data_IF_488083358812
#
_entry.id   IF_488083358812
#
_cell.length_a   1.000
_cell.length_b   1.000
_cell.length_c   1.000
_cell.angle_alpha   90.00
_cell.angle_beta   90.00
_cell.angle_gamma   90.00
#
_symmetry.space_group_name_H-M   'P 1'
#
loop_
_entity.id
_entity.type
_entity.pdbx_description
1 polymer ?
#
# COMPACT_ATOMS: atom_id res chain seq x y z
N UNK A 1 38.52 25.35 10.98
CA UNK A 1 37.67 24.56 9.25
C UNK A 1 36.88 25.88 8.53
N UNK A 2 36.88 26.76 7.33
CA UNK A 2 36.61 27.89 6.65
C UNK A 2 35.04 27.38 7.08
N UNK A 3 34.60 28.52 7.61
CA UNK A 3 32.49 28.80 7.19
C UNK A 3 32.06 28.77 6.40
N UNK A 4 31.62 28.14 6.00
CA UNK A 4 30.76 27.29 4.48
C UNK A 4 29.89 28.95 3.90
N UNK A 5 30.40 29.74 2.59
CA UNK A 5 29.67 30.72 1.86
C UNK A 5 29.25 30.12 1.00
N UNK A 6 27.43 29.80 1.07
CA UNK A 6 26.66 29.83 0.32
C UNK A 6 26.59 30.46 -0.99
N UNK A 7 27.08 31.61 -0.98
CA UNK A 7 26.95 32.48 -1.94
C UNK A 7 28.50 32.16 -3.20
N UNK A 8 29.15 31.73 -2.09
CA UNK A 8 30.04 31.63 -3.89
C UNK A 8 30.00 30.06 -4.17
N UNK A 9 29.32 29.45 -3.32
CA UNK A 9 28.99 27.96 -3.71
C UNK A 9 28.41 27.84 -4.84
N UNK A 10 26.84 28.52 -4.49
CA UNK A 10 26.03 28.77 -5.62
C UNK A 10 26.38 29.22 -6.76
N UNK A 11 27.26 30.19 -6.47
CA UNK A 11 27.68 31.02 -8.07
C UNK A 11 28.69 29.70 -8.50
N UNK A 12 29.43 28.84 -7.96
CA UNK A 12 29.88 28.05 -9.10
C UNK A 12 28.98 26.74 -9.69
N UNK A 13 27.72 26.76 -9.07
CA UNK A 13 26.82 25.23 -9.57
C UNK A 13 26.75 25.75 -11.05
N UNK A 14 26.69 24.45 -11.52
CA UNK A 14 26.27 24.22 -12.81
C UNK A 14 25.11 24.79 -13.44
N UNK A 15 23.85 25.01 -14.22
CA UNK A 15 22.97 25.05 -14.83
C UNK A 15 22.57 24.03 -15.80
N UNK A 16 22.82 22.78 -15.17
CA UNK A 16 22.21 21.37 -15.19
C UNK A 16 21.34 20.57 -14.30
N UNK A 17 21.17 19.69 -14.70
CA UNK A 17 20.13 18.57 -14.02
C UNK A 17 21.11 18.20 -13.16
N UNK A 18 20.65 17.12 -11.68
CA UNK A 18 21.46 17.09 -10.53
C UNK A 18 21.19 16.72 -9.21
N UNK A 19 21.49 16.20 -7.93
CA UNK A 19 21.15 15.46 -6.94
C UNK A 19 22.29 16.70 -6.51
N UNK A 20 21.79 16.95 -5.37
CA UNK A 20 22.17 17.75 -4.00
C UNK A 20 22.36 17.05 -3.08
N UNK A 21 22.95 17.42 -1.90
CA UNK A 21 23.33 16.55 -0.61
C UNK A 21 23.82 17.41 0.55
N UNK A 22 22.66 18.00 1.43
CA UNK A 22 23.09 18.85 2.07
C UNK A 22 23.90 18.06 3.67
N UNK A 23 24.34 18.85 4.07
CA UNK A 23 25.24 18.02 5.36
C UNK A 23 25.75 18.73 6.25
N UNK A 24 25.44 18.15 7.68
CA UNK A 24 25.47 18.77 9.04
C UNK A 24 26.99 18.61 9.83
N UNK A 25 26.98 19.24 10.91
CA UNK A 25 28.08 18.51 11.66
C UNK A 25 28.19 17.04 11.87
N UNK A 26 29.98 16.85 11.64
CA UNK A 26 30.22 15.55 11.42
C UNK A 26 30.21 14.97 10.48
N UNK A 27 29.70 15.70 9.15
CA UNK A 27 29.24 15.01 7.73
C UNK A 27 27.51 14.10 7.94
N UNK A 28 27.34 14.46 8.65
CA UNK A 28 25.55 13.76 8.83
C UNK A 28 25.07 14.32 7.70
N UNK A 29 24.36 13.39 6.66
CA UNK A 29 23.44 13.69 5.25
C UNK A 29 22.12 14.37 6.12
N UNK A 30 22.11 15.25 6.02
CA UNK A 30 20.41 16.05 6.78
C UNK A 30 19.49 15.47 5.39
N UNK A 31 19.54 16.13 4.16
CA UNK A 31 18.63 16.20 3.51
C UNK A 31 19.03 16.06 1.62
N UNK A 32 18.62 15.09 1.02
CA UNK A 32 19.09 15.08 -0.36
C UNK A 32 17.60 15.50 -1.23
N UNK A 33 18.05 15.99 -2.44
CA UNK A 33 17.15 16.32 -3.06
C UNK A 33 17.52 16.63 -4.37
N UNK A 34 16.60 16.62 -5.42
CA UNK A 34 16.69 16.61 -7.22
C UNK A 34 16.69 18.12 -7.33
N UNK A 35 16.74 18.28 -8.82
CA UNK A 35 16.61 19.64 -9.48
C UNK A 35 16.97 19.39 -11.02
N UNK A 36 16.17 20.14 -11.88
CA UNK A 36 16.71 20.92 -13.34
C UNK A 36 17.24 21.53 -13.86
N UNK A 37 17.75 22.24 -12.21
CA UNK A 37 19.18 23.27 -12.30
C UNK A 37 19.59 23.55 -11.49
N UNK A 38 20.75 22.34 -10.98
CA UNK A 38 21.31 22.68 -9.43
C UNK A 38 22.03 24.07 -9.13
N UNK A 39 21.98 24.91 -9.44
CA UNK A 39 22.25 26.56 -9.10
C UNK A 39 20.86 27.15 -8.91
N UNK A 40 19.79 27.32 -9.81
CA UNK A 40 18.91 27.62 -9.47
C UNK A 40 17.80 27.25 -8.02
N UNK A 41 18.12 25.46 -7.71
CA UNK A 41 17.45 25.22 -7.11
C UNK A 41 17.73 25.73 -5.59
N UNK A 42 18.93 25.31 -5.48
CA UNK A 42 20.02 24.66 -4.74
C UNK A 42 19.95 26.50 -3.71
N UNK A 43 20.17 27.51 -5.03
CA UNK A 43 19.72 28.84 -4.58
C UNK A 43 18.39 29.51 -3.96
N UNK A 44 17.49 28.46 -4.37
CA UNK A 44 16.13 29.11 -3.30
C UNK A 44 16.27 28.74 -2.03
N UNK A 45 17.51 27.98 -1.07
CA UNK A 45 17.01 27.34 0.00
C UNK A 45 17.96 28.95 0.83
N UNK A 46 18.98 29.38 -0.05
CA UNK A 46 19.83 30.59 0.88
C UNK A 46 19.22 31.83 0.26
N UNK A 47 18.03 32.03 -0.03
CA UNK A 47 17.61 33.29 -0.64
C UNK A 47 16.74 33.86 0.18
N UNK A 48 17.02 35.14 0.45
CA UNK A 48 16.61 36.21 1.82
C UNK A 48 15.12 36.28 1.74
N UNK A 49 14.00 35.73 0.55
CA UNK A 49 12.75 35.79 0.91
C UNK A 49 12.59 34.66 1.42
N UNK A 50 13.09 33.58 1.48
CA UNK A 50 12.43 32.56 1.87
C UNK A 50 11.92 32.68 3.97
N UNK A 51 11.10 32.39 4.09
CA UNK A 51 10.31 32.74 5.29
C UNK A 51 9.76 31.46 5.75
N UNK A 52 10.00 30.05 5.43
CA UNK A 52 9.95 28.96 5.77
C UNK A 52 10.46 28.71 7.30
N UNK A 53 10.01 28.62 8.38
CA UNK A 53 10.65 28.09 9.55
C UNK A 53 11.21 26.61 9.50
N UNK A 54 10.96 25.85 8.65
CA UNK A 54 11.66 24.90 8.52
C UNK A 54 13.00 24.68 7.41
N UNK A 55 12.85 25.61 6.29
CA UNK A 55 13.82 25.30 5.54
C UNK A 55 14.94 26.07 6.14
N UNK A 56 14.45 27.22 7.36
CA UNK A 56 15.39 27.71 7.95
C UNK A 56 16.30 27.20 9.18
N UNK A 57 15.39 26.21 9.92
CA UNK A 57 15.75 24.96 10.50
C UNK A 57 17.14 23.95 9.80
N UNK A 58 16.48 23.89 9.01
CA UNK A 58 17.63 23.53 7.88
C UNK A 58 19.09 24.40 7.44
N UNK A 59 18.92 25.12 7.05
CA UNK A 59 20.17 25.97 6.27
C UNK A 59 20.49 26.39 7.40
N UNK A 60 20.50 26.73 8.47
CA UNK A 60 21.12 26.76 10.26
C UNK A 60 21.50 25.72 10.51
N UNK A 61 21.88 24.45 9.98
CA UNK A 61 22.21 23.41 10.38
C UNK A 61 23.75 22.51 9.49
N UNK A 62 23.48 23.39 7.73
CA UNK A 62 24.27 22.69 6.81
C UNK A 62 25.59 23.32 7.12
N UNK A 63 26.51 22.79 7.09
CA UNK A 63 28.16 23.03 7.27
C UNK A 63 28.50 22.38 5.86
N UNK A 64 27.78 21.72 4.92
CA UNK A 64 28.50 21.61 3.66
C UNK A 64 27.30 20.84 2.29
N UNK A 65 27.51 21.29 1.16
CA UNK A 65 26.57 21.14 0.22
C UNK A 65 27.58 20.18 -0.99
N UNK A 66 27.25 19.15 -1.36
CA UNK A 66 28.03 18.42 -2.52
C UNK A 66 26.88 18.21 -3.46
N UNK A 67 27.08 18.34 -4.69
CA UNK A 67 26.06 18.04 -5.88
C UNK A 67 26.62 16.95 -7.21
N UNK A 68 25.93 16.56 -7.48
CA UNK A 68 26.07 15.30 -8.60
C UNK A 68 25.40 15.47 -9.76
N UNK A 69 26.13 16.02 -11.07
CA UNK A 69 25.20 16.28 -12.23
C UNK A 69 24.94 15.04 -13.03
N UNK A 70 23.92 15.19 -13.22
CA UNK A 70 23.32 13.82 -14.43
C UNK A 70 23.31 14.34 -15.60
N UNK A 71 22.51 13.52 -16.18
CA UNK A 71 22.39 14.07 -18.12
C UNK A 71 21.26 13.81 -18.37
N UNK A 72 19.94 13.41 -17.22
CA UNK A 72 18.81 13.64 -17.55
C UNK A 72 17.88 14.10 -16.24
N UNK A 73 16.67 14.87 -16.12
CA UNK A 73 15.80 14.88 -15.14
C UNK A 73 15.63 13.31 -14.73
N UNK A 74 15.12 12.20 -14.95
CA UNK A 74 15.37 10.51 -14.69
C UNK A 74 16.30 10.43 -14.24
N UNK A 75 17.67 10.34 -14.52
CA UNK A 75 18.65 10.21 -14.00
C UNK A 75 18.88 10.89 -12.37
N UNK A 76 18.50 12.24 -12.17
CA UNK A 76 18.56 13.10 -11.13
C UNK A 76 17.26 12.13 -10.19
N UNK A 77 16.32 11.80 -10.78
CA UNK A 77 15.03 11.08 -9.82
C UNK A 77 15.63 10.14 -9.29
N UNK A 78 16.11 9.47 -10.13
CA UNK A 78 16.54 7.57 -9.57
C UNK A 78 17.40 7.97 -8.58
N UNK A 79 18.71 8.52 -9.11
CA UNK A 79 19.87 8.77 -7.95
C UNK A 79 19.35 9.68 -6.37
N UNK A 80 18.29 10.91 -6.95
CA UNK A 80 17.84 11.11 -5.71
C UNK A 80 17.20 10.11 -4.71
N UNK A 81 15.99 9.04 -5.13
CA UNK A 81 15.46 7.86 -4.49
C UNK A 81 17.03 7.08 -3.78
N UNK A 82 17.84 6.70 -4.59
CA UNK A 82 18.63 5.74 -4.45
C UNK A 82 19.18 6.08 -3.00
N UNK A 83 19.55 7.79 -3.26
CA UNK A 83 20.03 8.17 -2.03
C UNK A 83 19.53 8.58 -0.88
N UNK A 84 18.16 8.69 -1.10
CA UNK A 84 17.21 8.69 -0.04
C UNK A 84 17.07 7.39 0.72
N UNK A 85 16.99 6.32 0.16
CA UNK A 85 16.64 4.69 0.75
C UNK A 85 17.61 4.08 1.07
N UNK A 86 19.11 4.54 1.11
CA UNK A 86 20.24 4.30 1.95
C UNK A 86 20.41 5.03 2.93
N UNK A 87 20.32 6.22 3.31
CA UNK A 87 20.50 7.13 4.02
C UNK A 87 19.54 7.59 4.98
N UNK A 88 18.34 7.48 4.21
CA UNK A 88 16.84 7.85 4.93
C UNK A 88 17.18 9.47 6.47
N UNK A 89 17.89 10.10 5.04
CA UNK A 89 18.09 11.70 5.54
C UNK A 89 16.81 12.30 6.74
N UNK A 90 17.07 12.76 7.62
CA UNK A 90 16.09 13.03 8.74
C UNK A 90 15.04 14.12 7.87
N UNK A 91 15.31 14.83 7.21
CA UNK A 91 14.15 16.05 6.55
C UNK A 91 13.74 15.26 5.39
N UNK A 92 14.36 14.25 4.79
CA UNK A 92 13.69 13.85 3.60
C UNK A 92 12.11 12.87 3.99
N UNK A 93 11.41 13.04 2.57
CA UNK A 93 10.36 12.19 2.74
C UNK A 93 10.57 10.35 2.74
N UNK A 94 10.12 10.12 3.73
CA UNK A 94 10.44 8.71 4.27
C UNK A 94 9.10 8.06 4.72
N UNK A 95 8.74 6.97 3.87
CA UNK A 95 7.94 5.99 3.79
C UNK A 95 8.20 5.22 5.08
N UNK A 96 7.50 5.16 6.13
CA UNK A 96 7.54 4.12 7.34
C UNK A 96 6.70 3.08 7.23
N UNK A 97 6.24 3.00 6.29
CA UNK A 97 4.94 1.55 6.17
C UNK A 97 5.97 1.14 5.18
N UNK A 98 6.49 0.04 5.33
CA UNK A 98 7.09 -1.17 4.27
C UNK A 98 6.95 -2.41 4.56
N UNK A 99 5.35 -2.56 4.27
CA UNK A 99 4.72 -3.48 4.02
C UNK A 99 4.28 -3.95 2.88
N UNK A 100 5.12 -4.85 2.52
CA UNK A 100 4.97 -5.93 1.37
C UNK A 100 3.13 -5.83 0.98
N UNK A 101 2.87 -5.55 -0.20
CA UNK A 101 1.14 -5.85 -0.59
C UNK A 101 0.88 -7.20 -0.40
N UNK A 102 -0.37 -6.77 0.36
CA UNK A 102 -0.91 -8.44 0.39
C UNK A 102 -1.77 -8.77 -0.92
N UNK A 103 -1.22 -9.90 -1.22
CA UNK A 103 -2.34 -10.28 -2.14
C UNK A 103 -2.78 -11.82 -2.07
N UNK A 104 -3.89 -12.42 -3.28
CA UNK A 104 -4.46 -13.55 -2.70
C UNK A 104 -3.33 -14.67 -3.82
N UNK A 105 -3.18 -15.62 -3.01
CA UNK A 105 -2.46 -16.71 -3.73
C UNK A 105 -3.25 -17.71 -4.40
N UNK A 106 -2.95 -18.22 -5.33
CA UNK A 106 -3.78 -19.51 -6.18
C UNK A 106 -2.92 -20.49 -5.49
N UNK A 107 -2.85 -21.34 -4.50
CA UNK A 107 -1.61 -22.24 -4.25
C UNK A 107 -2.31 -24.00 -5.33
N UNK A 108 -1.78 -24.08 -6.04
CA UNK A 108 -1.58 -25.53 -7.09
C UNK A 108 -1.10 -26.79 -6.64
N UNK A 109 -0.49 -27.07 -6.24
CA UNK A 109 0.17 -28.40 -5.85
C UNK A 109 -0.94 -29.45 -5.66
N UNK A 110 -2.15 -29.33 -4.90
CA UNK A 110 -3.04 -30.30 -4.66
C UNK A 110 -4.08 -30.39 -5.48
N UNK A 111 -4.50 -31.11 -5.48
CA UNK A 111 -5.35 -32.02 -6.72
C UNK A 111 -6.60 -30.81 -6.46
N UNK A 112 -6.81 -30.37 -5.11
CA UNK A 112 -8.23 -29.55 -4.89
C UNK A 112 -7.41 -28.54 -4.34
N UNK A 113 -6.70 -26.83 -5.05
CA UNK A 113 -6.52 -26.10 -5.32
C UNK A 113 -7.17 -24.97 -4.07
N UNK A 114 -6.53 -24.09 -3.39
CA UNK A 114 -6.81 -23.21 -2.37
C UNK A 114 -6.76 -21.93 -2.58
N UNK A 115 -7.23 -20.83 -2.66
CA UNK A 115 -7.30 -19.72 -2.57
C UNK A 115 -6.62 -19.07 -1.07
N UNK A 116 -5.45 -18.23 -0.54
CA UNK A 116 -4.88 -18.15 0.52
C UNK A 116 -4.48 -16.95 1.00
N UNK A 117 -4.36 -16.26 1.58
CA UNK A 117 -3.53 -14.75 1.85
C UNK A 117 -2.09 -14.63 2.09
N UNK A 118 -1.72 -13.96 1.13
CA UNK A 118 -0.26 -13.94 0.95
C UNK A 118 0.68 -12.88 1.03
N UNK A 119 1.86 -12.68 1.56
CA UNK A 119 2.29 -11.39 1.41
C UNK A 119 3.72 -11.62 1.73
N UNK A 120 4.57 -10.92 0.70
CA UNK A 120 6.10 -11.32 0.72
C UNK A 120 6.64 -11.45 -1.03
N UNK A 121 7.92 -11.76 -1.20
CA UNK A 121 8.58 -11.83 -2.18
C UNK A 121 7.38 -12.74 -3.21
N UNK A 122 6.70 -13.13 -4.76
CA UNK A 122 6.50 -13.97 -5.34
C UNK A 122 7.23 -15.15 -5.59
N UNK A 123 7.59 -15.90 -4.86
CA UNK A 123 8.71 -17.00 -4.83
C UNK A 123 7.69 -18.52 -4.99
N UNK A 124 6.55 -18.82 -4.75
CA UNK A 124 5.87 -19.85 -4.17
C UNK A 124 5.48 -19.92 -5.92
N UNK A 125 5.10 -21.33 -6.35
CA UNK A 125 4.56 -21.60 -7.27
C UNK A 125 2.97 -21.34 -7.77
N UNK A 126 2.41 -21.16 -8.24
CA UNK A 126 1.20 -20.62 -8.79
C UNK A 126 0.79 -19.43 -9.27
N UNK A 127 -0.77 -18.80 -8.44
CA UNK A 127 -0.96 -17.60 -9.31
C UNK A 127 -0.97 -16.38 -8.60
N UNK A 128 -0.85 -15.52 -8.34
CA UNK A 128 -1.06 -14.27 -7.55
C UNK A 128 -1.89 -13.35 -8.07
N UNK A 129 -2.68 -12.76 -7.18
CA UNK A 129 -3.95 -11.73 -7.61
C UNK A 129 -4.07 -10.29 -6.69
N UNK A 130 -3.66 -9.41 -7.09
CA UNK A 130 -3.74 -8.15 -6.36
C UNK A 130 -3.00 -7.17 -7.76
N UNK A 131 -1.70 -6.36 -6.58
CA UNK A 131 -2.05 -6.28 -5.19
C UNK A 131 -3.82 -5.73 -4.80
N UNK A 132 -3.67 -5.61 -3.35
CA UNK A 132 -4.68 -5.13 -2.60
C UNK A 132 -4.19 -4.26 -1.44
N UNK A 133 -5.30 -3.40 -1.19
CA UNK A 133 -5.16 -1.90 -0.94
C UNK A 133 -4.02 -2.25 0.69
N UNK A 134 -4.99 -3.26 1.30
CA UNK A 134 -4.80 -3.75 2.96
C UNK A 134 -5.28 -5.55 3.34
N UNK A 135 -4.71 -5.52 3.83
CA UNK A 135 -4.66 -7.46 4.69
C UNK A 135 -6.43 -7.51 5.08
N UNK A 136 -7.20 -6.51 5.06
CA UNK A 136 -8.74 -6.44 5.04
C UNK A 136 -9.10 -6.70 4.06
N UNK A 137 -8.62 -6.30 2.69
CA UNK A 137 -9.45 -6.33 1.45
C UNK A 137 -8.81 -7.35 1.12
N UNK A 138 -7.99 -8.31 1.43
CA UNK A 138 -7.77 -9.57 0.82
C UNK A 138 -8.54 -10.62 1.46
N UNK A 139 -8.70 -10.18 2.95
CA UNK A 139 -9.67 -11.48 3.84
C UNK A 139 -11.12 -11.10 3.47
N UNK A 140 -11.67 -9.81 3.38
CA UNK A 140 -13.21 -9.43 2.60
C UNK A 140 -13.41 -10.44 1.73
N UNK A 141 -12.38 -10.19 0.43
CA UNK A 141 -12.54 -10.94 -1.01
C UNK A 141 -12.68 -12.41 -1.03
N UNK A 142 -11.65 -13.29 0.34
CA UNK A 142 -11.47 -14.76 0.02
C UNK A 142 -12.95 -14.65 0.52
N UNK A 143 -13.33 -14.45 1.41
CA UNK A 143 -14.77 -14.61 2.28
C UNK A 143 -15.76 -14.46 1.89
N UNK A 144 -15.48 -13.35 0.60
CA UNK A 144 -16.93 -13.76 -0.60
C UNK A 144 -16.54 -15.04 -1.74
N UNK A 145 -15.48 -15.01 -2.15
CA UNK A 145 -14.96 -16.10 -2.81
C UNK A 145 -15.38 -17.53 -2.19
N UNK A 146 -15.30 -18.04 -1.19
CA UNK A 146 -15.06 -18.81 -0.43
C UNK A 146 -17.17 -19.29 0.16
N UNK A 147 -17.93 -18.23 0.51
CA UNK A 147 -19.23 -18.03 0.18
C UNK A 147 -19.55 -18.49 -1.41
N UNK A 148 -19.70 -17.91 -1.88
CA UNK A 148 -20.09 -18.07 -3.45
C UNK A 148 -19.72 -19.27 -4.38
N UNK A 149 -18.54 -19.79 -3.91
CA UNK A 149 -17.96 -20.96 -5.04
C UNK A 149 -17.70 -21.88 -3.92
N UNK A 150 -17.38 -21.85 -2.98
CA UNK A 150 -17.60 -22.97 -1.32
C UNK A 150 -16.24 -23.22 -1.70
N UNK A 151 -15.47 -23.25 -1.79
CA UNK A 151 -13.62 -23.24 -2.16
C UNK A 151 -13.23 -23.45 -0.69
N UNK A 152 -12.25 -24.41 -0.65
CA UNK A 152 -11.67 -25.08 0.38
C UNK A 152 -10.14 -23.94 1.10
N UNK A 153 -10.42 -23.77 2.23
CA UNK A 153 -9.24 -22.90 2.95
C UNK A 153 -8.54 -23.30 3.98
N UNK A 154 -8.97 -24.69 4.11
CA UNK A 154 -7.59 -25.62 4.78
C UNK A 154 -6.69 -26.05 4.23
N UNK A 155 -5.27 -26.22 5.43
CA UNK A 155 -4.11 -26.76 5.01
C UNK A 155 -4.19 -27.95 4.99
N UNK A 156 -3.31 -27.97 3.73
CA UNK A 156 -2.94 -29.73 3.57
C UNK A 156 -3.51 -30.94 4.37
N UNK A 157 -2.24 -30.44 5.56
CA UNK A 157 -2.45 -31.54 6.61
C UNK A 157 -3.80 -31.70 7.61
N UNK A 158 -4.22 -30.84 7.37
CA UNK A 158 -5.89 -30.94 7.82
C UNK A 158 -7.09 -31.60 7.00
N UNK A 159 -6.54 -31.21 5.76
CA UNK A 159 -7.73 -32.15 4.53
C UNK A 159 -7.45 -33.29 4.65
N UNK A 160 -5.91 -33.86 4.59
CA UNK A 160 -5.59 -35.11 4.25
C UNK A 160 -6.31 -35.93 5.81
N UNK A 161 -6.23 -35.94 6.89
CA UNK A 161 -6.57 -36.22 8.07
C UNK A 161 -8.20 -36.31 8.57
N UNK A 162 -9.04 -35.71 7.50
CA UNK A 162 -10.32 -35.41 7.70
C UNK A 162 -11.46 -36.67 7.75
N UNK A 163 -11.77 -37.10 8.69
CA UNK A 163 -12.77 -38.18 8.37
C UNK A 163 -14.12 -37.75 8.17
N UNK A 164 -14.73 -36.26 8.41
CA UNK A 164 -16.00 -36.17 8.60
C UNK A 164 -16.14 -34.41 7.98
N UNK A 165 -16.95 -33.94 7.28
CA UNK A 165 -17.19 -33.01 7.12
C UNK A 165 -16.97 -31.79 8.18
N UNK A 166 -16.14 -30.45 7.92
CA UNK A 166 -15.50 -29.79 9.04
C UNK A 166 -16.96 -28.69 9.22
N UNK A 167 -16.76 -27.42 10.05
CA UNK A 167 -17.57 -26.24 9.95
C UNK A 167 -18.20 -25.62 9.42
N UNK A 168 -16.44 -25.62 7.94
CA UNK A 168 -16.94 -24.54 6.57
C UNK A 168 -17.67 -25.00 6.14
N UNK A 169 -17.86 -26.61 6.01
CA UNK A 169 -18.92 -26.82 5.26
C UNK A 169 -20.03 -27.15 5.87
N UNK A 170 -20.35 -27.16 7.10
CA UNK A 170 -21.77 -26.97 7.58
C UNK A 170 -22.64 -25.92 7.43
N UNK A 171 -21.54 -24.79 7.40
CA UNK A 171 -21.98 -23.11 7.77
C UNK A 171 -22.01 -22.49 5.67
N UNK A 172 -21.66 -23.80 4.75
CA UNK A 172 -22.28 -23.50 3.20
C UNK A 172 -21.06 -23.06 2.86
N UNK A 173 -19.49 -22.48 3.71
CA UNK A 173 -18.34 -22.18 2.84
C UNK A 173 -17.53 -23.09 2.12
N UNK A 174 -17.89 -24.52 1.92
CA UNK A 174 -16.55 -25.67 1.97
C UNK A 174 -17.36 -26.36 0.99
N UNK A 175 -17.60 -26.98 -0.07
CA UNK A 175 -17.83 -28.21 -0.70
C UNK A 175 -17.49 -29.52 -0.27
N UNK A 176 -16.92 -29.44 1.18
CA UNK A 176 -16.16 -30.88 1.67
C UNK A 176 -15.15 -31.68 0.38
N UNK A 177 -14.25 -31.50 -0.29
CA UNK A 177 -13.73 -32.21 -0.75
C UNK A 177 -12.90 -32.83 -0.18
N UNK A 178 -12.03 -33.02 0.97
CA UNK A 178 -11.78 -33.54 1.79
C UNK A 178 -12.05 -35.11 2.35
N UNK A 179 -13.62 -34.88 2.53
CA UNK A 179 -14.42 -36.50 2.39
C UNK A 179 -14.92 -37.01 1.08
N UNK A 180 -14.86 -36.14 0.66
CA UNK A 180 -15.46 -36.86 -1.03
C UNK A 180 -16.67 -36.22 -1.69
N UNK A 181 -17.55 -35.61 -0.83
CA UNK A 181 -18.81 -35.19 -1.10
C UNK A 181 -18.66 -34.05 -2.19
N UNK A 182 -17.84 -33.59 -3.07
CA UNK A 182 -17.51 -33.16 -4.00
C UNK A 182 -16.80 -33.91 -5.18
N UNK A 183 -16.90 -34.20 -6.40
CA UNK A 183 -15.78 -35.24 -7.39
C UNK A 183 -15.07 -33.77 -7.96
N UNK A 184 -13.92 -33.95 -7.99
CA UNK A 184 -12.54 -33.39 -8.49
C UNK A 184 -12.90 -31.94 -9.84
N UNK A 185 -13.39 -32.75 -10.34
CA UNK A 185 -13.89 -32.09 -11.63
C UNK A 185 -14.89 -30.83 -11.74
N UNK A 186 -15.58 -31.02 -10.35
CA UNK A 186 -17.23 -30.06 -10.18
C UNK A 186 -16.32 -29.04 -9.43
N UNK A 187 -14.90 -29.53 -8.69
CA UNK A 187 -14.02 -28.73 -7.95
C UNK A 187 -13.75 -27.18 -8.76
N UNK A 188 -12.42 -28.12 -9.59
CA UNK A 188 -11.78 -27.35 -10.50
C UNK A 188 -12.48 -26.34 -11.58
N UNK A 189 -13.84 -26.83 -11.83
CA UNK A 189 -15.10 -25.57 -12.08
C UNK A 189 -15.10 -24.06 -11.04
N UNK A 190 -15.40 -24.99 -9.92
CA UNK A 190 -15.59 -23.38 -9.01
C UNK A 190 -14.27 -22.94 -8.90
N UNK A 191 -13.47 -23.17 -9.09
CA UNK A 191 -11.80 -22.75 -8.38
C UNK A 191 -11.87 -22.02 -9.83
N UNK A 192 -12.20 -22.42 -11.08
CA UNK A 192 -11.73 -21.30 -12.43
C UNK A 192 -12.67 -20.38 -12.32
N UNK A 193 -13.95 -20.46 -12.11
CA UNK A 193 -15.19 -19.57 -11.52
C UNK A 193 -14.13 -18.68 -10.26
N UNK A 194 -14.08 -18.26 -9.41
CA UNK A 194 -13.26 -17.53 -8.73
C UNK A 194 -11.95 -17.29 -9.32
N UNK A 195 -11.06 -17.90 -10.10
CA UNK A 195 -10.10 -17.11 -10.63
C UNK A 195 -10.58 -16.07 -11.57
N UNK A 196 -11.75 -16.51 -12.57
CA UNK A 196 -12.15 -15.17 -13.65
C UNK A 196 -12.62 -14.30 -12.76
N UNK A 197 -13.35 -14.22 -11.91
CA UNK A 197 -13.68 -13.10 -10.85
C UNK A 197 -12.54 -12.27 -10.26
N UNK A 198 -11.79 -12.83 -9.95
CA UNK A 198 -10.39 -12.30 -9.79
C UNK A 198 -9.51 -11.41 -10.75
N UNK A 199 -9.89 -11.75 -11.77
CA UNK A 199 -9.18 -11.33 -13.33
C UNK A 199 -10.31 -10.38 -14.01
N UNK A 200 -11.45 -10.06 -13.13
CA UNK A 200 -12.41 -8.87 -13.45
C UNK A 200 -13.36 -9.56 -14.67
N UNK A 201 -13.16 -10.86 -15.09
CA UNK A 201 -13.90 -11.35 -15.79
C UNK A 201 -15.26 -12.15 -15.31
N UNK A 202 -15.97 -11.60 -14.30
CA UNK A 202 -17.78 -11.87 -13.79
C UNK A 202 -18.66 -12.08 -14.56
N UNK A 203 -18.87 -11.09 -15.78
CA UNK A 203 -20.42 -11.57 -16.69
C UNK A 203 -20.30 -12.98 -17.54
N UNK A 204 -18.51 -13.01 -17.75
CA UNK A 204 -18.19 -14.60 -18.21
C UNK A 204 -19.07 -15.48 -17.25
N UNK A 205 -18.82 -15.36 -16.06
CA UNK A 205 -19.19 -16.28 -14.35
C UNK A 205 -20.58 -16.25 -14.51
N UNK A 206 -21.17 -14.97 -14.44
CA UNK A 206 -22.56 -14.81 -14.61
C UNK A 206 -23.42 -15.50 -15.93
N UNK A 207 -22.76 -15.77 -16.83
CA UNK A 207 -23.41 -16.34 -17.82
C UNK A 207 -23.26 -17.69 -17.81
N UNK A 208 -22.31 -18.51 -17.31
CA UNK A 208 -22.00 -19.86 -17.14
C UNK A 208 -23.06 -19.93 -15.98
N UNK A 209 -23.14 -19.67 -15.24
CA UNK A 209 -23.77 -19.67 -13.79
C UNK A 209 -25.60 -19.59 -14.19
N UNK A 210 -25.49 -19.19 -15.28
CA UNK A 210 -27.28 -18.97 -15.70
C UNK A 210 -27.54 -20.04 -16.92
N UNK A 211 -26.79 -20.63 -17.13
CA UNK A 211 -26.51 -21.90 -17.84
C UNK A 211 -26.68 -22.70 -17.41
N UNK A 212 -25.71 -23.01 -16.41
CA UNK A 212 -26.02 -24.15 -15.12
C UNK A 212 -27.41 -24.16 -14.71
N UNK A 213 -27.57 -23.47 -14.10
CA UNK A 213 -29.39 -23.69 -13.30
C UNK A 213 -30.21 -23.48 -14.23
N UNK A 214 -30.17 -22.95 -15.91
CA UNK A 214 -31.14 -23.55 -16.46
C UNK A 214 -31.20 -25.34 -16.85
N UNK A 215 -29.62 -25.39 -17.10
CA UNK A 215 -29.62 -27.47 -17.39
C UNK A 215 -29.83 -27.61 -15.65
N UNK A 216 -29.62 -27.80 -14.90
CA UNK A 216 -30.23 -28.13 -13.53
C UNK A 216 -31.96 -28.07 -13.53
N UNK A 217 -32.36 -27.14 -14.03
CA UNK A 217 -34.00 -26.60 -14.15
C UNK A 217 -34.40 -27.78 -14.86
N UNK A 218 -34.13 -28.06 -16.10
CA UNK A 218 -34.38 -28.74 -17.80
C UNK A 218 -34.55 -30.18 -16.55
N UNK A 219 -32.96 -30.49 -15.71
CA UNK A 219 -32.50 -31.67 -15.37
C UNK A 219 -34.01 -31.92 -13.96
N UNK A 220 -34.61 -30.96 -14.07
CA UNK A 220 -35.50 -30.99 -12.54
C UNK A 220 -34.85 -31.55 -11.21
N UNK A 221 -33.75 -30.77 -11.25
CA UNK A 221 -32.86 -30.80 -10.00
C UNK A 221 -33.17 -29.22 -9.27
N UNK A 222 -34.33 -28.86 -8.88
CA UNK A 222 -34.70 -27.08 -8.22
C UNK A 222 -34.28 -27.16 -6.84
N UNK A 223 -33.31 -27.91 -6.40
CA UNK A 223 -32.10 -27.29 -5.12
C UNK A 223 -30.95 -27.14 -5.85
N UNK A 224 -30.57 -27.25 -6.46
CA UNK A 224 -29.27 -26.89 -7.46
C UNK A 224 -29.94 -25.97 -8.13
N UNK A 225 -30.47 -26.26 -8.85
CA UNK A 225 -30.67 -24.49 -10.16
C UNK A 225 -31.06 -23.35 -8.53
N UNK A 226 -31.54 -23.41 -7.48
CA UNK A 226 -31.66 -22.65 -6.26
C UNK A 226 -30.60 -21.85 -5.67
N UNK A 227 -29.62 -23.20 -5.81
CA UNK A 227 -28.12 -22.65 -5.23
C UNK A 227 -27.46 -21.72 -6.13
N UNK A 228 -27.53 -22.25 -7.30
CA UNK A 228 -26.84 -21.39 -8.45
C UNK A 228 -27.25 -19.83 -8.63
N UNK A 229 -28.77 -20.03 -8.68
CA UNK A 229 -29.61 -18.75 -8.56
C UNK A 229 -29.07 -17.81 -7.06
N UNK A 230 -28.86 -18.26 -6.39
CA UNK A 230 -28.40 -17.78 -5.22
C UNK A 230 -26.83 -16.87 -5.34
N UNK A 231 -26.06 -17.91 -6.17
CA UNK A 231 -24.54 -17.75 -5.98
C UNK A 231 -24.87 -16.71 -7.10
N UNK A 232 -25.54 -16.22 -8.68
CA UNK A 232 -25.70 -15.54 -9.62
C UNK A 232 -25.83 -13.98 -8.59
N UNK A 233 -26.84 -14.23 -7.90
CA UNK A 233 -27.30 -13.05 -7.54
C UNK A 233 -26.59 -12.73 -5.87
N UNK A 234 -25.70 -13.52 -5.50
CA UNK A 234 -25.01 -12.75 -4.55
C UNK A 234 -23.69 -12.17 -5.40
N UNK A 235 -22.98 -13.01 -6.72
CA UNK A 235 -22.08 -12.31 -7.43
C UNK A 235 -22.67 -10.73 -8.03
N UNK A 236 -23.63 -10.68 -8.44
CA UNK A 236 -24.38 -9.08 -8.92
C UNK A 236 -24.37 -8.09 -7.73
N UNK A 237 -24.66 -8.82 -6.45
CA UNK A 237 -24.64 -7.75 -5.43
C UNK A 237 -22.94 -7.14 -5.03
N UNK A 238 -21.86 -8.19 -5.40
CA UNK A 238 -20.48 -7.49 -4.97
C UNK A 238 -20.73 -6.79 -6.55
N UNK A 239 -20.81 -6.96 -7.85
CA UNK A 239 -20.64 -5.84 -9.17
C UNK A 239 -21.39 -4.74 -8.67
N UNK A 240 -22.67 -4.77 -8.28
CA UNK A 240 -23.46 -3.54 -8.27
C UNK A 240 -23.10 -2.39 -7.07
N UNK A 241 -22.03 -2.77 -5.88
CA UNK A 241 -21.20 -2.25 -4.80
C UNK A 241 -20.33 -1.36 -5.52
N UNK A 242 -19.61 -1.63 -6.88
CA UNK A 242 -18.46 -1.03 -7.52
C UNK A 242 -19.13 -0.08 -8.39
N UNK A 243 -18.56 1.10 -8.46
CA UNK A 243 -18.89 2.20 -9.08
C UNK A 243 -18.93 2.12 -10.99
N UNK A 244 -19.77 1.82 -11.89
CA UNK A 244 -19.65 1.62 -12.39
C UNK A 244 -19.00 1.19 -13.43
N UNK A 245 -18.41 -0.31 -13.97
CA UNK A 245 -16.91 0.03 -14.59
C UNK A 245 -17.24 -1.07 -15.83
N UNK A 246 -16.60 -0.57 -17.14
CA UNK A 246 -16.39 -1.26 -18.70
C UNK A 246 -15.74 -2.32 -17.72
N UNK A 247 -16.20 -2.97 -18.85
CA UNK A 247 -14.95 -4.43 -19.30
C UNK A 247 -14.46 -3.77 -20.23
N UNK A 248 -12.92 -4.58 -19.76
CA UNK A 248 -11.86 -4.27 -20.85
C UNK A 248 -10.92 -2.95 -20.55
N UNK A 249 -11.00 -2.17 -19.21
CA UNK A 249 -9.92 -0.72 -18.90
C UNK A 249 -8.28 -1.81 -18.18
N UNK A 250 -7.13 -1.34 -18.67
CA UNK A 250 -6.66 -1.07 -17.92
C UNK A 250 -6.51 -1.32 -16.36
N UNK A 251 -5.30 -1.75 -16.20
CA UNK A 251 -4.93 -1.92 -14.23
C UNK A 251 -4.59 -0.53 -14.01
N UNK A 252 -4.65 0.18 -13.17
CA UNK A 252 -5.01 1.64 -12.84
C UNK A 252 -4.60 1.67 -11.56
N UNK A 253 -3.48 2.82 -11.44
CA UNK A 253 -3.62 2.81 -9.94
C UNK A 253 -3.80 4.58 -9.60
N UNK A 254 -4.50 4.98 -8.43
CA UNK A 254 -4.69 6.30 -8.07
C UNK A 254 -3.83 7.00 -7.14
N UNK A 255 -3.25 8.23 -7.47
CA UNK A 255 -2.38 8.57 -6.09
C UNK A 255 -3.15 9.92 -6.10
N UNK A 256 -3.59 10.59 -4.79
CA UNK A 256 -3.84 11.75 -4.46
C UNK A 256 -3.44 11.98 -2.75
N UNK A 257 -2.71 13.18 -2.93
CA UNK A 257 -1.82 14.07 -1.75
C UNK A 257 -3.15 15.07 -1.58
N UNK A 258 -3.23 15.22 0.13
CA UNK A 258 -3.60 16.24 0.85
C UNK A 258 -2.87 16.81 2.09
N UNK A 259 -2.78 18.11 2.04
CA UNK A 259 -1.96 18.25 3.47
C UNK A 259 -0.84 19.50 3.42
N UNK A 260 -0.59 19.86 4.04
CA UNK A 260 0.39 21.32 4.13
C UNK A 260 1.23 21.05 5.60
N UNK A 261 2.98 21.99 5.41
CA UNK A 261 3.37 21.80 6.22
C UNK A 261 4.01 20.43 7.27
N UNK A 262 4.44 19.43 5.97
CA UNK A 262 4.89 18.36 6.15
C UNK A 262 4.08 17.29 6.75
N UNK A 263 2.29 17.81 7.17
CA UNK A 263 1.63 17.15 7.12
C UNK A 263 0.80 16.24 6.63
N UNK A 264 1.37 15.74 5.17
CA UNK A 264 0.73 15.10 4.25
C UNK A 264 -0.58 13.56 5.07
N UNK A 265 -1.43 13.44 3.97
CA UNK A 265 -2.13 12.32 3.56
C UNK A 265 -1.97 11.90 2.01
N UNK A 266 -1.40 10.69 1.48
CA UNK A 266 -1.21 9.91 0.72
C UNK A 266 -2.67 9.25 0.44
N UNK A 267 -3.02 9.21 -0.54
CA UNK A 267 -4.28 8.30 -0.70
C UNK A 267 -3.86 7.01 -2.05
N UNK A 268 -3.74 6.12 -2.28
CA UNK A 268 -3.68 5.16 -3.48
C UNK A 268 -5.28 4.30 -2.89
N UNK A 269 -5.34 4.35 -4.40
CA UNK A 269 -6.50 3.52 -4.69
C UNK A 269 -5.95 2.59 -6.01
N UNK A 270 -6.30 1.35 -5.72
CA UNK A 270 -5.97 0.32 -6.53
C UNK A 270 -7.18 -0.05 -7.46
N UNK A 271 -7.60 -0.06 -8.92
CA UNK A 271 -8.13 -0.44 -9.99
C UNK A 271 -7.58 -1.77 -10.80
N UNK A 272 -8.06 -2.91 -10.90
CA UNK A 272 -7.80 -4.07 -11.66
C UNK A 272 -8.84 -4.98 -12.21
N UNK A 273 -8.86 -4.85 -13.54
CA UNK A 273 -10.19 -4.78 -14.24
C UNK A 273 -10.99 -4.07 -15.02
N UNK A 274 -10.80 -2.97 -14.33
CA UNK A 274 -11.69 -2.02 -13.62
C UNK A 274 -12.78 -1.91 -12.39
N UNK A 275 -12.03 -2.91 -11.88
CA UNK A 275 -12.71 -3.00 -10.19
C UNK A 275 -11.81 -2.36 -9.22
N UNK A 276 -12.17 -0.99 -8.12
CA UNK A 276 -11.86 -0.58 -7.47
C UNK A 276 -11.84 -1.76 -6.42
N UNK A 277 -10.11 -2.17 -5.71
CA UNK A 277 -9.71 -2.88 -4.71
C UNK A 277 -10.26 -2.19 -3.60
N UNK A 278 -10.16 -1.09 -3.49
CA UNK A 278 -10.26 0.03 -2.24
C UNK A 278 -8.74 1.08 -2.64
N UNK A 279 -8.99 1.60 -1.47
CA UNK A 279 -8.27 2.45 -0.83
C UNK A 279 -7.45 2.68 0.08
N UNK A 280 -5.91 2.54 0.05
CA UNK A 280 -5.33 2.76 1.61
C UNK A 280 -4.69 4.16 1.50
N UNK A 281 -4.49 4.93 2.85
CA UNK A 281 -3.81 6.33 3.16
C UNK A 281 -2.40 6.25 3.79
N UNK A 282 -1.84 6.46 3.08
CA UNK A 282 -0.24 6.86 3.98
C UNK A 282 -0.08 8.23 4.56
N UNK A 283 0.87 8.00 5.07
CA UNK A 283 1.02 9.41 5.83
C UNK A 283 2.51 9.78 6.01
N UNK A 284 3.24 9.75 4.91
CA UNK A 284 4.40 10.43 4.87
C UNK A 284 5.08 11.30 5.62
N UNK A 285 5.95 11.10 5.93
CA UNK A 285 6.30 12.61 7.02
C UNK A 285 7.32 13.05 6.00
N UNK A 286 7.06 14.50 5.74
CA UNK A 286 7.64 15.01 4.76
C UNK A 286 7.93 17.04 5.01
N UNK A 287 9.22 16.73 6.24
CA UNK A 287 9.24 18.50 7.04
C UNK A 287 9.26 19.50 6.06
N UNK A 288 10.37 19.23 5.21
CA UNK A 288 10.32 20.50 4.00
C UNK A 288 9.80 20.58 2.53
N UNK A 289 9.24 19.18 2.39
CA UNK A 289 8.59 18.95 1.04
C UNK A 289 7.38 19.84 0.59
N UNK A 290 7.54 20.19 -0.49
CA UNK A 290 6.27 20.69 -0.85
C UNK A 290 5.16 19.19 -1.22
N UNK A 291 3.87 19.49 -1.33
CA UNK A 291 3.07 18.28 -2.09
C UNK A 291 3.39 17.51 -3.21
N UNK A 292 3.74 17.97 -4.21
CA UNK A 292 4.28 17.31 -5.41
C UNK A 292 5.84 16.58 -5.66
N UNK A 293 6.44 17.46 -4.67
CA UNK A 293 8.07 16.76 -4.40
C UNK A 293 7.31 15.69 -3.64
N UNK A 294 6.66 15.72 -2.33
CA UNK A 294 6.17 14.32 -1.25
C UNK A 294 5.30 13.09 -1.96
N UNK A 295 4.72 13.81 -3.14
CA UNK A 295 3.76 13.02 -3.83
C UNK A 295 5.11 12.00 -5.16
N UNK A 296 5.94 13.15 -5.38
CA UNK A 296 6.55 12.06 -6.70
C UNK A 296 8.06 10.73 -5.77
N UNK A 297 8.28 11.90 -4.71
CA UNK A 297 9.01 10.95 -3.46
C UNK A 297 8.29 9.31 -3.09
N UNK A 298 7.67 9.78 -3.00
CA UNK A 298 6.44 8.73 -2.05
C UNK A 298 5.75 7.65 -3.15
N UNK A 299 5.56 7.83 -4.75
CA UNK A 299 5.18 7.28 -5.71
C UNK A 299 6.76 5.96 -5.88
N UNK A 300 8.12 7.26 -5.88
CA UNK A 300 9.17 6.19 -5.89
C UNK A 300 9.38 4.70 -5.20
N UNK A 301 9.17 5.55 -4.13
CA UNK A 301 9.50 4.70 -2.93
C UNK A 301 8.17 3.71 -2.39
N UNK A 302 7.18 3.76 -3.07
CA UNK A 302 5.71 3.40 -2.97
C UNK A 302 6.35 1.48 -4.53
N UNK A 303 6.40 2.14 -5.43
CA UNK A 303 7.04 1.22 -6.41
C UNK A 303 8.10 0.72 -6.15
N UNK A 304 9.24 1.14 -5.29
CA UNK A 304 10.60 0.26 -4.56
C UNK A 304 10.31 -1.39 -5.04
N UNK A 305 9.12 -2.03 -4.22
CA UNK A 305 9.02 -3.08 -3.94
C UNK A 305 7.45 -3.96 -4.84
N UNK A 306 7.13 -2.83 -5.78
CA UNK A 306 6.12 -3.36 -6.50
C UNK A 306 6.01 -2.86 -7.85
N UNK A 307 5.07 -3.42 -8.22
CA UNK A 307 5.01 -3.19 -9.77
C UNK A 307 4.03 -2.46 -10.22
N UNK A 308 4.13 -1.31 -11.22
CA UNK A 308 3.60 -0.33 -11.46
C UNK A 308 2.52 -0.63 -12.69
N UNK A 309 1.52 -0.45 -12.46
CA UNK A 309 0.43 -1.08 -13.59
C UNK A 309 0.85 0.02 -15.29
N UNK A 310 -0.51 -0.80 -16.11
CA UNK A 310 0.15 0.46 -17.09
C UNK A 310 -0.39 1.85 -17.62
N UNK A 311 -1.04 2.35 -16.49
CA UNK A 311 -1.46 3.27 -16.19
C UNK A 311 -1.50 4.21 -14.34
N UNK A 312 -1.02 5.43 -14.32
CA UNK A 312 -0.87 5.70 -12.71
C UNK A 312 -1.82 7.25 -12.85
N UNK A 313 -2.08 7.25 -12.63
CA UNK A 313 -2.96 8.63 -12.07
C UNK A 313 -2.91 9.26 -11.08
N UNK A 314 -2.82 10.72 -11.25
CA UNK A 314 -2.18 11.50 -10.10
C UNK A 314 -3.86 12.77 -9.87
N UNK A 315 -3.76 13.22 -8.91
CA UNK A 315 -4.36 14.17 -7.87
C UNK A 315 -4.40 15.48 -8.44
N UNK A 316 -2.97 15.87 -9.16
CA UNK A 316 -2.56 16.89 -9.54
C UNK A 316 -1.40 16.54 -10.17
N UNK A 317 -0.82 17.74 -11.49
CA UNK A 317 -0.32 17.56 -12.51
C UNK A 317 1.44 18.19 -12.29
N UNK A 318 1.72 16.52 -11.60
CA UNK A 318 3.40 16.92 -11.43
C UNK A 318 4.26 16.90 -12.49
N UNK A 319 5.17 18.00 -12.10
CA UNK A 319 6.36 18.20 -13.16
C UNK A 319 7.00 17.36 -13.66
N UNK A 320 6.96 15.94 -12.67
CA UNK A 320 7.93 15.21 -12.94
C UNK A 320 7.57 13.97 -13.74
N UNK A 321 5.55 14.09 -14.05
CA UNK A 321 5.02 13.12 -14.82
C UNK A 321 6.04 12.17 -15.62
N UNK A 322 6.39 13.17 -16.50
CA UNK A 322 7.09 11.96 -17.46
C UNK A 322 8.69 10.91 -17.25
N UNK A 323 9.11 11.96 -16.33
CA UNK A 323 10.45 11.15 -15.33
C UNK A 323 9.66 10.27 -14.81
N UNK A 324 8.70 10.03 -13.68
CA UNK A 324 8.61 9.06 -13.18
C UNK A 324 7.57 7.85 -14.46
N UNK A 325 7.22 8.45 -15.59
CA UNK A 325 6.59 6.72 -16.53
C UNK A 325 8.05 6.56 -17.02
N UNK A 326 8.87 7.54 -17.56
CA UNK A 326 10.20 6.97 -17.85
C UNK A 326 10.94 5.78 -17.12
N UNK A 327 11.00 6.18 -16.07
CA UNK A 327 11.35 4.99 -14.47
C UNK A 327 11.06 4.00 -14.48
N UNK A 328 9.46 3.93 -14.32
CA UNK A 328 8.57 3.05 -13.76
C UNK A 328 8.49 2.00 -15.16
N UNK A 329 8.75 2.72 -16.23
CA UNK A 329 8.91 1.91 -17.84
C UNK A 329 10.12 0.66 -18.01
N UNK A 330 11.42 1.74 -17.33
CA UNK A 330 12.37 0.97 -17.85
C UNK A 330 12.48 -0.14 -16.78
N UNK A 331 11.91 0.43 -15.50
CA UNK A 331 11.95 -1.03 -14.04
C UNK A 331 10.61 -2.11 -14.58
N UNK A 332 9.79 -2.09 -15.21
CA UNK A 332 9.15 -3.05 -15.63
C UNK A 332 8.84 -3.74 -16.73
N UNK A 333 9.61 -3.07 -18.08
CA UNK A 333 9.97 -3.83 -18.86
C UNK A 333 8.48 -2.85 -19.85
N UNK A 334 7.76 -2.64 -19.57
CA UNK A 334 6.15 -2.18 -20.14
C UNK A 334 6.28 -0.93 -20.18
N UNK A 335 5.34 -0.50 -20.79
CA UNK A 335 5.13 1.24 -21.15
C UNK A 335 3.82 1.72 -20.02
N UNK A 336 4.40 2.55 -19.00
CA UNK A 336 4.18 2.79 -18.34
C UNK A 336 3.47 4.48 -17.98
N UNK A 337 2.50 4.85 -18.26
CA UNK A 337 1.67 6.10 -18.51
C UNK A 337 1.49 6.95 -16.82
N UNK A 338 2.04 8.48 -16.59
CA UNK A 338 2.12 8.64 -15.40
C UNK A 338 1.04 9.76 -15.98
N UNK A 339 -0.18 10.18 -15.52
CA UNK A 339 -0.70 11.68 -15.97
C UNK A 339 -1.97 11.88 -15.12
N UNK A 340 -2.52 13.01 -15.37
CA UNK A 340 -3.32 13.82 -14.09
C UNK A 340 -4.62 14.18 -14.91
N UNK A 341 -5.87 13.49 -15.40
CA UNK A 341 -6.85 13.08 -15.42
C UNK A 341 -7.67 14.38 -15.47
N UNK A 342 -8.34 14.87 -16.20
CA UNK A 342 -9.36 15.80 -16.16
C UNK A 342 -11.17 15.76 -16.12
N UNK A 343 -10.87 15.03 -16.82
CA UNK A 343 -12.71 14.48 -17.24
C UNK A 343 -12.47 12.91 -17.43
N UNK A 344 -14.18 12.20 -17.14
CA UNK A 344 -14.28 10.70 -17.28
C UNK A 344 -14.40 9.72 -16.38
N UNK A 345 -14.16 8.81 -16.28
CA UNK A 345 -14.24 7.50 -14.99
C UNK A 345 -12.85 8.31 -14.42
N UNK A 346 -11.96 8.13 -14.96
CA UNK A 346 -10.62 8.32 -14.29
C UNK A 346 -10.58 9.89 -13.44
N UNK A 347 -10.83 10.79 -13.47
CA UNK A 347 -11.47 11.95 -12.98
C UNK A 347 -12.13 11.87 -12.21
N UNK A 348 -13.26 10.81 -11.88
CA UNK A 348 -13.98 10.26 -10.89
C UNK A 348 -12.96 9.38 -10.07
N UNK A 349 -12.37 8.66 -10.27
CA UNK A 349 -11.53 8.21 -9.44
C UNK A 349 -10.41 9.06 -9.09
N UNK A 350 -9.80 9.74 -9.39
CA UNK A 350 -9.32 10.96 -8.64
C UNK A 350 -9.68 11.47 -7.65
N UNK A 351 -11.20 11.94 -7.88
CA UNK A 351 -11.53 13.04 -6.78
C UNK A 351 -12.15 12.01 -5.49
N UNK A 352 -12.64 10.72 -5.55
CA UNK A 352 -12.72 9.83 -5.19
C UNK A 352 -11.60 9.32 -3.66
N UNK A 353 -10.34 9.18 -4.57
CA UNK A 353 -9.01 9.14 -4.03
C UNK A 353 -9.17 10.29 -3.14
N UNK A 354 -9.47 11.53 -3.74
CA UNK A 354 -8.56 12.82 -3.23
C UNK A 354 -9.89 12.48 -1.57
N UNK A 355 -11.08 12.43 -1.66
CA UNK A 355 -11.65 12.49 -0.83
C UNK A 355 -11.39 11.81 0.03
N UNK A 356 -10.88 10.79 -0.07
CA UNK A 356 -10.51 9.56 0.93
C UNK A 356 -8.96 10.46 1.65
N UNK A 357 -8.13 10.97 0.76
CA UNK A 357 -6.86 11.20 1.90
C UNK A 357 -7.52 12.90 2.53
N UNK A 358 -8.68 13.33 2.49
CA UNK A 358 -8.57 14.27 3.24
C UNK A 358 -9.34 13.64 4.23
N UNK A 359 -10.26 12.88 4.36
CA UNK A 359 -10.92 12.04 5.26
C UNK A 359 -9.69 11.74 6.44
N UNK A 360 -9.17 11.12 5.74
CA UNK A 360 -7.88 10.24 6.26
C UNK A 360 -7.14 11.06 7.28
N UNK A 361 -6.52 12.09 6.62
CA UNK A 361 -5.55 13.54 7.20
C UNK A 361 -6.66 13.90 8.23
N UNK A 362 -7.75 14.13 7.94
CA UNK A 362 -8.76 14.74 9.48
C UNK A 362 -8.54 13.90 10.40
N UNK A 363 -9.37 12.16 10.31
CA UNK A 363 -9.22 10.99 10.86
C UNK A 363 -8.24 11.54 11.92
N UNK A 364 -6.72 11.34 11.12
CA UNK A 364 -5.70 11.14 11.88
C UNK A 364 -4.89 12.68 12.77
N UNK A 365 -5.20 13.87 12.38
CA UNK A 365 -5.38 14.66 13.26
C UNK A 365 -6.36 14.83 14.16
N UNK A 366 -7.49 14.55 14.31
CA UNK A 366 -7.94 14.21 15.35
C UNK A 366 -7.73 13.02 16.46
N UNK A 367 -6.97 12.01 15.77
CA UNK A 367 -6.93 10.90 16.57
C UNK A 367 -5.05 11.36 17.07
N UNK A 368 -4.57 12.20 16.48
CA UNK A 368 -3.24 12.87 16.84
C UNK A 368 -3.47 13.71 18.59
N UNK A 369 -4.43 14.39 18.11
CA UNK A 369 -5.17 15.78 19.23
C UNK A 369 -5.52 15.12 20.76
N UNK A 370 -6.43 13.47 20.34
CA UNK A 370 -6.05 12.85 21.74
C UNK A 370 -5.50 12.20 22.27
N UNK A 371 -4.43 12.01 21.47
CA UNK A 371 -3.24 11.27 22.02
C UNK A 371 -2.77 12.37 22.60
N UNK A 372 -1.97 13.45 21.98
CA UNK A 372 -0.93 14.62 22.92
C UNK A 372 -2.47 14.44 24.51
N UNK A 373 -2.98 15.07 24.52
CA UNK A 373 -4.01 15.12 25.71
C UNK A 373 -3.88 13.99 26.49
N UNK A 374 -4.22 12.61 26.12
CA UNK A 374 -3.62 11.14 26.70
C UNK A 374 -2.61 11.44 27.48
N UNK A 375 -1.24 11.79 26.78
CA UNK A 375 -0.12 11.47 26.85
C UNK A 375 0.10 12.81 28.06
N UNK A 376 -0.61 14.33 27.97
CA UNK A 376 -0.63 15.21 29.01
C UNK A 376 -1.14 14.81 30.00
N UNK A 377 -2.48 14.21 30.19
CA UNK A 377 -2.85 13.89 31.68
C UNK A 377 -2.13 12.40 32.40
N UNK A 378 -1.36 11.67 31.03
CA UNK A 378 -0.40 10.42 31.97
C UNK A 378 0.76 11.49 32.70
N UNK A 379 1.40 12.03 31.65
CA UNK A 379 2.48 12.72 32.55
C UNK A 379 1.93 13.58 33.67
N UNK A 380 1.16 14.15 34.04
CA UNK A 380 0.12 14.98 35.05
C UNK A 380 0.49 13.94 36.18
N UNK A 381 -0.49 12.80 35.82
CA UNK A 381 -0.70 11.61 37.00
C UNK A 381 0.38 11.05 37.17
N UNK A 382 1.69 10.81 36.77
CA UNK A 382 2.84 9.93 37.00
C UNK A 382 3.98 10.76 37.79
N UNK A 383 3.40 12.41 37.70
CA UNK A 383 4.78 13.53 37.93
C UNK A 383 5.86 13.17 37.11
N UNK A 384 5.64 13.43 35.87
CA UNK A 384 6.87 13.55 35.25
C UNK A 384 6.98 14.70 34.68
N UNK A 385 8.00 15.10 34.53
CA UNK A 385 8.35 16.74 34.02
C UNK A 385 7.67 16.96 32.33
N UNK A 386 7.81 15.73 31.60
CA UNK A 386 7.24 15.85 30.17
C UNK A 386 6.38 14.85 29.97
N UNK A 387 5.39 14.89 28.80
CA UNK A 387 5.17 13.85 28.71
C UNK A 387 5.93 12.89 27.90
N UNK A 388 5.14 11.68 28.28
CA UNK A 388 6.94 10.11 27.80
C UNK A 388 6.69 10.00 25.90
N UNK A 389 7.82 10.25 25.62
CA UNK A 389 8.28 9.89 24.33
C UNK A 389 8.23 8.77 23.59
N UNK A 390 8.56 8.05 24.72
CA UNK A 390 8.37 6.03 24.47
C UNK A 390 7.73 5.77 25.61
N UNK A 391 6.50 4.70 25.45
CA UNK A 391 6.14 3.79 26.37
C UNK A 391 6.14 2.20 25.83
N UNK A 392 6.44 1.75 26.48
CA UNK A 392 6.87 0.18 26.77
C UNK A 392 5.85 -0.63 27.40
N UNK A 393 5.09 -1.81 27.33
CA UNK A 393 4.00 -2.20 27.87
C UNK A 393 4.38 -4.10 27.63
N UNK A 394 4.59 -4.46 28.94
CA UNK A 394 4.97 -5.68 28.88
C UNK A 394 3.54 -6.89 29.69
N UNK A 395 3.54 -7.54 28.72
CA UNK A 395 2.48 -8.26 29.54
C UNK A 395 3.22 -10.29 28.97
N UNK A 396 2.95 -10.75 30.45
CA UNK A 396 3.50 -11.66 30.70
C UNK A 396 2.77 -12.98 30.96
N UNK A 397 2.41 -14.04 29.84
CA UNK A 397 1.74 -15.41 30.15
C UNK A 397 2.25 -16.44 30.46
N UNK A 398 1.65 -17.39 31.09
CA UNK A 398 2.41 -18.81 31.62
C UNK A 398 1.43 -19.53 31.48
N UNK A 399 1.93 -20.87 31.48
CA UNK A 399 0.55 -22.06 31.61
C UNK A 399 0.82 -22.51 32.41
N UNK A 400 0.29 -22.35 33.91
CA UNK A 400 0.73 -23.60 34.67
C UNK A 400 2.02 -22.76 35.57
N UNK A 401 2.63 -21.90 35.04
CA UNK A 401 4.65 -21.55 35.69
C UNK A 401 5.01 -22.59 34.42
N UNK A 402 4.66 -22.97 33.21
CA UNK A 402 5.35 -23.39 32.47
C UNK A 402 5.45 -22.97 30.95
N UNK A 403 6.58 -22.41 30.30
CA UNK A 403 6.77 -22.68 28.92
C UNK A 403 5.67 -20.59 28.80
N UNK A 404 6.47 -20.05 29.88
CA UNK A 404 6.71 -18.26 30.16
C UNK A 404 6.81 -17.48 28.47
N UNK A 405 5.94 -16.64 28.14
CA UNK A 405 5.88 -15.85 27.03
C UNK A 405 5.61 -14.28 27.52
N UNK A 406 6.93 -13.64 27.35
CA UNK A 406 6.46 -12.16 27.25
C UNK A 406 6.04 -11.49 25.70
N UNK A 407 5.34 -10.58 25.70
CA UNK A 407 5.16 -9.74 24.76
C UNK A 407 5.14 -8.53 25.69
N UNK A 408 6.15 -7.74 24.38
CA UNK A 408 6.33 -6.33 24.37
C UNK A 408 5.59 -5.38 23.65
N UNK A 409 4.98 -4.57 23.75
CA UNK A 409 4.02 -3.41 22.88
C UNK A 409 4.53 -2.32 23.29
N UNK A 410 4.98 -1.45 22.04
CA UNK A 410 5.89 -0.15 21.97
C UNK A 410 4.87 1.27 21.94
N UNK A 411 4.57 1.96 22.41
CA UNK A 411 4.18 3.37 22.11
C UNK A 411 5.21 4.46 21.52
N UNK A 412 4.41 5.49 20.65
CA UNK A 412 5.78 6.58 20.62
C UNK A 412 4.33 7.60 20.50
N UNK A 413 4.77 9.03 20.53
CA UNK A 413 3.88 10.24 20.72
C UNK A 413 2.87 9.73 19.47
N UNK A 414 3.00 9.40 18.20
CA UNK A 414 2.37 8.95 17.01
C UNK A 414 1.31 8.06 17.04
N UNK A 415 1.30 7.11 18.61
CA UNK A 415 0.81 5.89 19.03
C UNK A 415 2.06 4.80 18.48
N UNK A 416 1.12 3.42 18.40
CA UNK A 416 2.45 2.78 18.30
C UNK A 416 2.81 1.91 17.42
N UNK A 417 4.12 1.52 17.80
CA UNK A 417 5.68 0.95 16.90
C UNK A 417 5.36 -0.45 17.04
N UNK A 418 4.53 -1.04 15.96
CA UNK A 418 4.45 -2.14 15.76
C UNK A 418 6.06 -3.03 15.13
N UNK A 419 6.30 -2.00 14.64
CA UNK A 419 7.90 -2.82 13.88
C UNK A 419 8.69 -3.42 15.30
N UNK A 420 8.45 -2.37 16.54
CA UNK A 420 9.53 -2.71 17.62
C UNK A 420 8.79 -3.49 18.63
N UNK A 421 7.42 -4.16 18.38
CA UNK A 421 7.12 -5.21 18.96
C UNK A 421 7.46 -6.32 19.37
N UNK A 422 8.12 -7.39 20.47
CA UNK A 422 9.08 -7.97 20.73
C UNK A 422 8.01 -9.53 21.51
N UNK A 423 8.71 -10.71 21.44
CA UNK A 423 7.85 -11.91 21.79
C UNK A 423 9.45 -12.54 22.04
N UNK A 424 8.93 -12.64 23.63
CA UNK A 424 10.47 -13.82 24.28
C UNK A 424 9.69 -15.00 24.77
N UNK A 425 10.65 -15.20 24.55
CA UNK A 425 10.27 -17.44 25.33
C UNK A 425 11.59 -17.26 26.62
N UNK A 426 10.54 -16.53 27.74
CA UNK A 426 11.45 -16.74 29.29
C UNK A 426 11.02 -18.41 29.55
N UNK A 427 12.47 -19.16 29.12
CA UNK A 427 13.00 -19.98 29.61
C UNK A 427 14.03 -19.88 30.81
#
# INVERSE_FOLDING_TARGET
MSEFDPKEFIASLPRRPGVYRMFGAGHELLYVGKARSLRDRVGTYFAPRNVDPKVRSLTAQIEGVEVTVTNSETEALLLEYNLIKAHKPRFNVVLRDDKSFPYIHLYVEHEFPRLEFYRGAKSAPGRYFGPFPSAGAVRDTLNQLQKLFRIRNCRDSFFANRSRPCLQHQIGRCSAPCVGLIPRDAYAQDIAAAVKVLEGRSDEVNAELEKRMEEAGAALQFERAAQIRDQRAALQRIQAQQIVTAEGQPDVDVFAIVGEGGEYAVSVMLVRGGRNLGTTSYFPRAALAEADEALASFILQYYADAEAPAEVLLGSNLEEAASLSELLSERTGQRIEVRHPVRGLAARWVELTRENAVQALRMRLAQRAGLDEMFSDLASMLDLPEPPSRIECFDISHTGGEGTVASCVVFGPDGPLKKEYRRFNIT
#
